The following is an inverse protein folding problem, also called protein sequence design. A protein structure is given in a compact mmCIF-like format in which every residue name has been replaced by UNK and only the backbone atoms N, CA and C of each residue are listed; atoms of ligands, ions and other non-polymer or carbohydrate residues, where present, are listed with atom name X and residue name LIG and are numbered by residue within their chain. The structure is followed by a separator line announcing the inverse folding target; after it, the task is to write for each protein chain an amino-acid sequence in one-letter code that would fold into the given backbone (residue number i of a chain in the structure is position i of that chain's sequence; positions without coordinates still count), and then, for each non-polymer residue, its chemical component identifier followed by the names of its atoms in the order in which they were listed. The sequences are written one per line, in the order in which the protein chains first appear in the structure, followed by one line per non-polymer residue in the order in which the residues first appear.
data_IF_462492070207
#
_entry.id   IF_462492070207
#
_cell.length_a   1.000
_cell.length_b   1.000
_cell.length_c   1.000
_cell.angle_alpha   90.00
_cell.angle_beta   90.00
_cell.angle_gamma   90.00
#
_symmetry.space_group_name_H-M   'P 1'
#
loop_
_entity.id
_entity.type
_entity.pdbx_description
1 polymer ?
#
# COMPACT_ATOMS: atom_id res chain seq x y z
N UNK A 1 9.90 21.68 32.69
CA UNK A 1 9.61 21.66 31.38
C UNK A 1 9.80 20.64 31.07
N UNK A 2 9.12 19.38 30.04
CA UNK A 2 9.16 18.52 29.90
C UNK A 2 10.03 17.77 29.25
N UNK A 3 10.76 16.69 29.38
CA UNK A 3 11.96 16.33 28.48
C UNK A 3 11.25 15.36 27.35
N UNK A 4 10.32 16.19 26.50
CA UNK A 4 10.27 15.70 25.34
C UNK A 4 10.61 14.93 24.43
N UNK A 5 12.28 15.11 24.72
CA UNK A 5 13.79 14.43 23.89
C UNK A 5 13.85 13.27 24.50
N UNK A 6 13.24 12.72 25.38
CA UNK A 6 13.46 10.93 26.10
C UNK A 6 12.15 10.19 25.23
N UNK A 7 11.44 10.90 25.14
CA UNK A 7 10.25 9.53 24.05
C UNK A 7 11.11 9.06 22.56
N UNK A 8 10.72 7.46 22.84
CA UNK A 8 11.41 7.11 21.68
C UNK A 8 9.99 6.76 20.94
N UNK A 9 10.23 6.15 19.49
CA UNK A 9 8.97 5.63 18.51
C UNK A 9 8.10 4.62 19.25
N UNK A 10 8.96 3.50 20.18
CA UNK A 10 8.66 2.73 20.71
C UNK A 10 7.30 3.27 22.13
N UNK A 11 7.39 4.39 22.59
CA UNK A 11 6.33 4.66 23.72
C UNK A 11 4.94 4.67 23.14
N UNK A 12 5.07 5.44 21.57
CA UNK A 12 3.71 5.68 21.25
C UNK A 12 3.04 4.32 20.74
N UNK A 13 3.85 3.47 20.32
CA UNK A 13 3.05 2.26 20.21
C UNK A 13 2.80 1.29 21.06
N UNK A 14 1.20 0.99 21.34
CA UNK A 14 0.82 0.67 22.63
C UNK A 14 0.29 -1.10 22.24
N UNK A 15 1.16 -1.51 20.95
CA UNK A 15 1.03 -2.87 20.79
C UNK A 15 2.72 -3.26 20.95
N UNK A 16 2.66 -4.54 21.26
CA UNK A 16 4.13 -5.47 20.92
C UNK A 16 3.77 -5.54 19.37
N UNK A 17 5.07 -6.56 18.98
CA UNK A 17 5.31 -7.16 17.81
C UNK A 17 4.54 -8.25 17.34
N UNK A 18 4.25 -9.03 18.60
CA UNK A 18 3.85 -10.33 18.30
C UNK A 18 2.04 -10.02 18.05
N UNK A 19 1.34 -8.98 19.03
CA UNK A 19 -0.17 -8.53 19.05
C UNK A 19 -0.16 -8.12 17.49
N UNK A 20 1.01 -7.26 16.71
CA UNK A 20 0.59 -6.88 15.28
C UNK A 20 0.58 -8.21 14.12
N UNK A 21 1.51 -8.96 14.68
CA UNK A 21 1.14 -10.52 13.78
C UNK A 21 0.34 -10.77 14.20
N UNK A 22 -0.21 -11.21 15.25
CA UNK A 22 -1.39 -12.03 15.43
C UNK A 22 -2.74 -11.21 14.90
N UNK A 23 -2.61 -9.68 15.17
CA UNK A 23 -4.02 -8.93 14.09
C UNK A 23 -3.72 -9.19 13.08
N UNK A 24 -3.02 -9.04 12.11
CA UNK A 24 -2.17 -9.70 10.66
C UNK A 24 -3.20 -10.76 10.59
N UNK A 25 -2.97 -12.29 11.14
CA UNK A 25 -3.34 -12.97 10.95
C UNK A 25 -5.03 -13.24 11.41
N UNK A 26 -5.60 -12.90 11.91
CA UNK A 26 -6.62 -12.80 12.51
C UNK A 26 -7.50 -12.05 10.81
N UNK A 27 -6.91 -11.04 10.85
CA UNK A 27 -7.48 -10.16 9.60
C UNK A 27 -7.61 -10.66 8.35
N UNK A 28 -6.45 -11.88 8.10
CA UNK A 28 -6.34 -12.55 6.97
C UNK A 28 -7.36 -13.93 7.27
N UNK A 29 -7.06 -14.43 8.19
CA UNK A 29 -8.10 -15.64 8.59
C UNK A 29 -9.54 -15.42 8.25
N UNK A 30 -9.80 -14.14 8.39
CA UNK A 30 -11.70 -13.52 8.06
C UNK A 30 -11.38 -13.21 6.68
N UNK A 31 -10.57 -12.65 6.05
CA UNK A 31 -10.33 -12.40 4.79
C UNK A 31 -10.07 -13.83 3.96
N UNK A 32 -10.11 -15.27 4.65
CA UNK A 32 -10.32 -16.10 3.54
C UNK A 32 -11.37 -16.30 2.75
N UNK A 33 -11.27 -16.72 1.40
CA UNK A 33 -9.83 -17.18 0.47
C UNK A 33 -9.39 -15.79 -0.01
N UNK A 34 -10.44 -14.32 0.17
CA UNK A 34 -10.12 -13.38 -0.34
C UNK A 34 -8.79 -12.94 -0.49
N UNK A 35 -7.70 -13.08 0.45
CA UNK A 35 -6.37 -12.93 -0.18
C UNK A 35 -5.45 -13.32 -1.47
N UNK A 36 -6.47 -14.30 -1.71
CA UNK A 36 -6.02 -14.63 -3.44
C UNK A 36 -6.32 -13.64 -4.38
N UNK A 37 -7.45 -12.74 -4.09
CA UNK A 37 -7.93 -11.52 -4.73
C UNK A 37 -7.39 -10.22 -4.86
N UNK A 38 -6.35 -10.09 -3.64
CA UNK A 38 -5.69 -9.32 -3.10
C UNK A 38 -4.24 -9.36 -4.40
N UNK A 39 -3.78 -10.67 -4.04
CA UNK A 39 -2.57 -10.89 -5.14
C UNK A 39 -2.93 -10.74 -6.50
N UNK A 40 -4.12 -11.47 -7.23
CA UNK A 40 -4.63 -11.85 -8.35
C UNK A 40 -4.75 -10.04 -9.15
N UNK A 41 -5.44 -8.83 -8.24
CA UNK A 41 -5.46 -7.58 -8.05
C UNK A 41 -4.14 -6.66 -8.11
N UNK A 42 -3.25 -7.51 -7.72
CA UNK A 42 -1.64 -6.90 -7.19
C UNK A 42 -1.35 -7.40 -9.25
N UNK A 43 -1.20 -8.78 -9.32
CA UNK A 43 -0.79 -9.06 -10.88
C UNK A 43 -1.55 -8.34 -11.90
N UNK A 44 -2.72 -8.30 -11.75
CA UNK A 44 -3.87 -7.37 -12.81
C UNK A 44 -3.66 -6.12 -12.75
N UNK A 45 -3.03 -5.23 -11.75
CA UNK A 45 -2.46 -3.82 -11.99
C UNK A 45 -0.72 -4.22 -12.71
N UNK A 46 -0.26 -5.24 -12.44
CA UNK A 46 1.01 -4.94 -12.96
C UNK A 46 0.49 -4.99 -15.00
N UNK A 47 -0.16 -6.08 -15.32
CA UNK A 47 -0.47 -6.38 -16.64
C UNK A 47 -1.24 -5.35 -17.26
N UNK A 48 -2.30 -4.00 -16.48
CA UNK A 48 -2.75 -3.02 -16.99
C UNK A 48 -1.61 -1.65 -16.62
N UNK A 49 -0.72 -1.71 -16.22
CA UNK A 49 -0.01 -0.73 -16.30
C UNK A 49 0.74 -0.89 -17.31
N UNK A 50 1.58 -2.32 -18.09
CA UNK A 50 1.74 -2.91 -18.97
C UNK A 50 1.11 -1.93 -20.36
N UNK A 51 -0.47 -2.37 -20.09
CA UNK A 51 -1.38 -2.13 -21.47
C UNK A 51 -1.64 -0.88 -21.32
N UNK A 52 -1.58 -0.33 -20.42
CA UNK A 52 -2.22 1.14 -20.52
C UNK A 52 -1.14 2.42 -21.20
N UNK A 53 0.21 1.69 -21.32
CA UNK A 53 1.02 2.55 -22.13
C UNK A 53 0.61 2.57 -23.58
N UNK A 54 -0.31 1.83 -24.04
CA UNK A 54 -1.26 1.85 -25.79
C UNK A 54 -2.65 2.26 -25.48
N UNK A 55 -3.17 1.85 -24.55
CA UNK A 55 -4.55 1.51 -24.36
C UNK A 55 -5.17 2.70 -23.18
N UNK A 56 -5.53 4.06 -23.67
CA UNK A 56 -6.20 4.34 -22.22
C UNK A 56 -7.36 3.69 -21.55
N UNK A 57 -7.88 2.87 -21.70
CA UNK A 57 -8.76 2.26 -21.38
C UNK A 57 -8.50 1.11 -20.21
N UNK A 58 -7.20 0.75 -20.35
CA UNK A 58 -6.26 -0.14 -19.60
C UNK A 58 -5.50 1.30 -18.12
N UNK A 59 -5.18 2.07 -18.77
CA UNK A 59 -5.34 3.52 -18.02
C UNK A 59 -6.08 3.77 -16.93
N UNK A 60 -7.33 3.82 -17.02
CA UNK A 60 -8.75 3.84 -16.33
C UNK A 60 -9.16 2.93 -15.54
N UNK A 61 -8.78 2.05 -16.43
CA UNK A 61 -8.86 0.08 -15.19
C UNK A 61 -8.11 0.02 -14.16
N UNK A 62 -6.86 0.85 -14.69
CA UNK A 62 -5.65 0.64 -13.19
C UNK A 62 -5.99 1.55 -12.09
N UNK A 63 -6.71 2.92 -12.63
CA UNK A 63 -6.62 3.81 -11.34
C UNK A 63 -8.03 3.31 -10.77
N UNK A 64 -8.75 3.03 -11.63
CA UNK A 64 -10.57 2.52 -10.91
C UNK A 64 -10.01 1.08 -10.02
N UNK A 65 -8.88 0.01 -10.13
CA UNK A 65 -8.30 -0.96 -8.95
C UNK A 65 -7.65 -0.09 -8.55
N UNK A 66 -6.57 0.60 -8.83
CA UNK A 66 -5.87 1.16 -7.39
C UNK A 66 -6.79 2.02 -6.52
N UNK A 67 -7.69 2.83 -6.96
CA UNK A 67 -8.73 3.37 -5.97
C UNK A 67 -9.78 2.39 -5.20
N UNK A 68 -10.09 1.46 -5.94
CA UNK A 68 -11.06 0.68 -5.26
C UNK A 68 -10.03 -0.09 -3.84
N UNK A 69 -8.57 -0.52 -4.12
CA UNK A 69 -7.45 -1.19 -3.15
C UNK A 69 -6.72 -0.17 -2.18
N UNK A 70 -6.84 1.26 -2.35
CA UNK A 70 -6.86 2.13 -1.58
C UNK A 70 -8.08 2.32 -0.52
N UNK A 71 -9.12 2.56 -1.17
CA UNK A 71 -10.63 2.82 -0.29
C UNK A 71 -10.24 1.06 0.66
N UNK A 72 -10.32 0.04 -0.04
CA UNK A 72 -10.40 -1.18 0.93
C UNK A 72 -9.70 -1.27 1.56
N UNK A 73 -7.92 -0.93 1.58
CA UNK A 73 -6.81 -0.80 3.03
C UNK A 73 -7.17 0.00 3.94
N UNK A 74 -7.90 1.21 3.42
CA UNK A 74 -7.93 2.35 4.81
C UNK A 74 -9.11 2.24 5.15
N UNK A 75 -10.37 1.43 4.74
CA UNK A 75 -11.46 0.71 5.29
C UNK A 75 -11.28 -0.66 6.20
N UNK A 76 -11.28 -0.95 5.43
CA UNK A 76 -10.78 -3.08 5.97
C UNK A 76 -9.77 -3.21 6.82
N UNK A 77 -8.54 -2.33 6.69
CA UNK A 77 -7.12 -2.51 7.46
C UNK A 77 -7.47 -1.67 8.49
N UNK A 78 -7.03 -0.50 7.81
CA UNK A 78 -6.36 1.15 8.58
C UNK A 78 -7.85 1.42 10.02
N UNK A 79 -9.12 1.12 9.40
CA UNK A 79 -10.29 2.04 10.08
C UNK A 79 -10.83 0.81 11.33
N UNK A 80 -11.17 -0.49 10.10
CA UNK A 80 -12.20 -1.55 10.91
C UNK A 80 -10.80 -2.48 12.14
N UNK A 81 -9.50 -2.20 11.70
CA UNK A 81 -8.94 -3.36 12.61
C UNK A 81 -7.15 -2.61 13.43
N UNK A 82 -6.88 -1.57 12.89
CA UNK A 82 -5.70 -0.87 13.27
C UNK A 82 -5.37 0.44 13.97
N UNK A 83 -7.04 0.73 13.82
CA UNK A 83 -7.82 1.82 14.38
C UNK A 83 -7.63 1.86 16.44
N UNK A 84 -8.16 0.64 16.42
CA UNK A 84 -8.46 -0.25 17.95
C UNK A 84 -6.86 -0.14 18.76
N UNK A 85 -5.70 0.17 17.72
CA UNK A 85 -4.77 -0.54 18.67
C UNK A 85 -3.47 0.20 18.17
N UNK A 86 -3.64 1.38 17.32
CA UNK A 86 -2.78 2.54 16.98
C UNK A 86 -3.69 3.86 16.92
N UNK A 87 -3.13 5.11 17.45
CA UNK A 87 -2.95 6.38 17.48
C UNK A 87 -3.37 7.11 16.14
N UNK A 88 -2.31 6.18 15.30
CA UNK A 88 -2.33 7.01 14.17
C UNK A 88 -2.76 6.50 13.05
N UNK A 89 -3.84 5.06 12.91
CA UNK A 89 -4.38 4.03 12.37
C UNK A 89 -5.40 5.07 11.82
N UNK A 90 -6.49 5.81 12.16
CA UNK A 90 -7.53 6.87 12.29
C UNK A 90 -6.84 7.56 10.76
N UNK A 91 -5.86 8.02 11.20
CA UNK A 91 -5.02 9.08 10.20
C UNK A 91 -4.81 8.65 8.75
N UNK A 92 -4.20 7.78 9.16
CA UNK A 92 -3.51 6.45 7.43
C UNK A 92 -4.70 6.24 6.96
N UNK A 93 -6.19 5.68 7.62
CA UNK A 93 -7.07 5.68 6.97
C UNK A 93 -8.16 6.33 5.91
N UNK A 94 -8.20 8.16 6.88
CA UNK A 94 -8.17 9.26 6.32
C UNK A 94 -7.13 9.37 4.81
N UNK A 95 -6.17 8.86 5.20
CA UNK A 95 -5.17 9.29 3.92
C UNK A 95 -5.18 8.39 2.62
N UNK A 96 -5.42 7.02 3.23
CA UNK A 96 -6.17 6.30 2.19
C UNK A 96 -7.19 6.57 1.57
N UNK A 97 -8.02 6.71 1.94
CA UNK A 97 -9.20 7.30 1.91
C UNK A 97 -8.84 8.31 0.50
N UNK A 98 -8.29 9.52 0.99
CA UNK A 98 -7.57 10.60 -0.03
C UNK A 98 -7.30 10.02 -1.59
N UNK A 99 -6.40 8.95 -0.64
CA UNK A 99 -5.78 8.33 -2.05
C UNK A 99 -6.45 7.73 -3.32
N UNK A 100 -7.23 7.15 -2.26
CA UNK A 100 -8.70 6.60 -3.71
C UNK A 100 -9.00 7.73 -4.19
N UNK A 101 -9.74 8.81 -3.71
CA UNK A 101 -10.40 9.79 -4.44
C UNK A 101 -9.55 10.48 -5.65
N UNK A 102 -8.13 10.60 -5.11
CA UNK A 102 -7.35 11.00 -5.89
C UNK A 102 -6.83 10.03 -7.04
N UNK A 103 -6.99 8.82 -7.00
CA UNK A 103 -6.85 7.84 -8.32
C UNK A 103 -8.26 7.51 -8.87
N UNK A 104 -9.41 8.33 -8.25
CA UNK A 104 -10.81 7.79 -8.71
C UNK A 104 -10.69 8.75 -9.94
N UNK A 105 -10.54 10.62 -9.16
CA UNK A 105 -10.30 11.61 -10.15
C UNK A 105 -9.67 11.17 -11.64
N UNK A 106 -8.00 10.79 -10.99
CA UNK A 106 -7.32 10.32 -12.26
C UNK A 106 -7.75 9.34 -12.82
N UNK A 107 -8.75 8.65 -12.78
CA UNK A 107 -9.28 7.97 -13.72
C UNK A 107 -10.14 8.59 -15.28
N UNK A 108 -10.95 9.78 -14.32
CA UNK A 108 -11.83 10.25 -15.62
C UNK A 108 -11.48 11.77 -15.67
N UNK A 109 -10.52 12.13 -15.29
CA UNK A 109 -9.50 13.08 -15.56
C UNK A 109 -9.43 13.36 -17.02
N UNK A 110 -8.93 14.83 -17.60
CA UNK A 110 -8.92 14.73 -18.86
C UNK A 110 -7.53 14.20 -19.69
N UNK A 111 -7.17 13.28 -20.24
CA UNK A 111 -6.19 12.43 -20.53
C UNK A 111 -4.89 13.33 -21.40
N UNK A 112 -4.00 13.76 -20.67
CA UNK A 112 -2.41 14.57 -20.91
C UNK A 112 -2.08 12.94 -21.18
N UNK A 113 -1.39 12.68 -22.40
CA UNK A 113 -0.51 11.71 -22.80
C UNK A 113 0.41 11.34 -21.43
N UNK A 114 0.71 9.94 -21.22
CA UNK A 114 1.86 10.22 -19.63
C UNK A 114 2.83 10.40 -20.42
N UNK A 115 3.79 11.60 -19.22
CA UNK A 115 5.21 11.90 -19.98
C UNK A 115 5.87 10.69 -19.54
N UNK A 116 7.04 10.43 -20.72
CA UNK A 116 7.51 8.97 -20.32
C UNK A 116 8.38 8.84 -19.04
N UNK A 117 8.71 7.94 -18.31
CA UNK A 117 9.53 8.02 -17.30
C UNK A 117 11.11 7.60 -18.24
N UNK A 118 12.28 8.51 -17.74
CA UNK A 118 13.14 8.14 -18.20
C UNK A 118 13.67 6.78 -18.06
N UNK A 119 13.46 6.02 -16.99
CA UNK A 119 13.55 4.94 -16.31
C UNK A 119 12.38 3.64 -15.95
N UNK A 120 11.18 3.56 -16.77
CA UNK A 120 10.23 3.27 -16.41
C UNK A 120 10.30 1.38 -15.73
N UNK A 121 11.44 1.14 -16.21
CA UNK A 121 11.96 -0.74 -15.29
C UNK A 121 12.24 -0.42 -13.94
N UNK A 122 12.71 0.94 -13.52
CA UNK A 122 12.82 1.20 -11.79
C UNK A 122 11.50 0.80 -11.61
N UNK A 123 10.56 1.57 -11.87
CA UNK A 123 9.01 1.07 -11.75
C UNK A 123 8.20 0.26 -11.84
N UNK A 124 8.56 -0.59 -12.55
CA UNK A 124 7.92 -2.16 -13.26
C UNK A 124 8.53 -2.42 -11.88
N UNK A 125 9.90 -2.61 -11.79
CA UNK A 125 10.30 -3.94 -10.91
C UNK A 125 10.50 -3.30 -9.36
N UNK A 126 10.21 -2.19 -9.02
CA UNK A 126 9.68 -1.80 -7.84
C UNK A 126 7.68 -2.17 -7.40
N UNK A 127 7.36 -2.10 -8.56
CA UNK A 127 5.86 -2.82 -8.32
C UNK A 127 5.86 -4.06 -8.38
N UNK A 128 6.50 -4.74 -9.05
CA UNK A 128 6.74 -6.35 -9.03
C UNK A 128 7.25 -7.01 -7.64
N UNK A 129 8.15 -6.30 -6.65
CA UNK A 129 9.20 -6.66 -5.84
C UNK A 129 7.94 -6.23 -4.68
N UNK A 130 6.71 -4.72 -5.00
CA UNK A 130 5.74 -4.73 -4.31
C UNK A 130 4.81 -5.86 -4.04
N UNK A 131 4.30 -6.34 -5.10
CA UNK A 131 3.16 -7.49 -4.66
C UNK A 131 3.59 -8.71 -5.02
N UNK A 132 4.79 -9.12 -5.14
CA UNK A 132 5.16 -10.60 -4.94
C UNK A 132 6.60 -10.86 -3.52
N UNK A 133 7.11 -9.70 -3.75
CA UNK A 133 8.33 -9.61 -2.51
C UNK A 133 7.93 -9.42 -1.17
N UNK A 134 7.05 -8.87 -1.00
CA UNK A 134 6.58 -8.91 0.28
C UNK A 134 6.12 -10.36 0.66
N UNK A 135 4.83 -10.86 -0.21
CA UNK A 135 4.39 -12.26 0.11
C UNK A 135 5.67 -13.06 1.06
N UNK A 136 6.30 -13.11 -0.43
CA UNK A 136 7.93 -13.81 -0.71
C UNK A 136 8.27 -13.49 0.50
N UNK A 137 8.84 -12.59 0.85
CA UNK A 137 9.37 -12.00 2.28
C UNK A 137 8.97 -12.52 3.66
N UNK A 138 7.84 -12.67 3.63
CA UNK A 138 7.08 -13.40 4.70
C UNK A 138 7.31 -15.07 4.68
N UNK A 139 6.77 -15.67 3.25
CA UNK A 139 7.34 -17.05 3.21
C UNK A 139 8.77 -17.81 4.00
N UNK A 140 9.67 -17.01 3.08
CA UNK A 140 11.24 -16.69 3.56
C UNK A 140 11.96 -16.65 4.85
N UNK A 141 11.14 -15.87 5.67
CA UNK A 141 11.33 -15.57 7.34
C UNK A 141 10.61 -16.68 7.90
N UNK A 142 9.80 -17.81 7.38
CA UNK A 142 9.53 -18.90 7.70
C UNK A 142 7.70 -18.60 8.60
N UNK A 143 6.99 -17.83 8.33
CA UNK A 143 5.81 -17.25 8.62
C UNK A 143 5.15 -18.03 8.06
N UNK A 144 3.35 -17.91 8.20
CA UNK A 144 2.89 -18.63 7.90
C UNK A 144 2.08 -17.60 6.67
N UNK A 145 1.74 -18.37 6.11
CA UNK A 145 0.53 -17.47 4.83
C UNK A 145 -0.73 -16.22 5.32
N UNK A 146 -1.10 -16.75 6.21
CA UNK A 146 -1.99 -15.95 6.94
C UNK A 146 -1.26 -14.30 7.52
N UNK A 147 0.25 -14.36 7.46
CA UNK A 147 1.06 -13.56 7.87
C UNK A 147 1.56 -13.20 7.25
N UNK A 148 1.09 -13.25 6.07
CA UNK A 148 1.93 -12.55 4.42
C UNK A 148 1.42 -11.27 4.02
N UNK A 149 2.40 -10.10 3.66
CA UNK A 149 1.78 -8.92 3.85
C UNK A 149 1.07 -9.17 1.80
N UNK A 150 -0.15 -8.60 1.76
CA UNK A 150 -0.56 -8.78 0.31
C UNK A 150 -0.97 -7.32 0.06
N UNK A 151 -0.77 -7.09 -1.71
CA UNK A 151 -1.41 -6.00 -2.02
C UNK A 151 -3.27 -6.04 -2.15
N UNK A 152 -3.54 -5.03 -1.75
CA UNK A 152 -4.72 -4.74 -1.59
C UNK A 152 -5.53 -4.89 -0.22
N UNK A 153 -4.36 -5.66 0.49
CA UNK A 153 -5.06 -6.20 1.91
C UNK A 153 -3.71 -5.26 3.20
N UNK A 154 -2.91 -5.21 2.43
CA UNK A 154 -2.10 -4.68 3.31
C UNK A 154 -1.59 -2.99 2.88
N UNK A 155 -1.50 -1.89 3.79
CA UNK A 155 -0.61 -0.43 3.42
C UNK A 155 0.42 -0.88 2.50
N UNK A 156 1.35 -1.09 3.04
CA UNK A 156 2.97 -1.14 2.61
C UNK A 156 3.09 -1.52 1.20
N UNK A 157 2.62 -3.01 0.77
CA UNK A 157 2.44 -3.42 -0.54
C UNK A 157 1.65 -2.44 -1.49
N UNK A 158 0.69 -2.21 -1.21
CA UNK A 158 -0.49 -1.33 -2.05
C UNK A 158 0.07 0.51 -2.17
N UNK A 159 1.07 0.89 -1.11
CA UNK A 159 2.12 1.89 -1.04
C UNK A 159 3.17 1.63 -2.72
N UNK A 160 4.04 0.47 -2.11
CA UNK A 160 4.90 0.36 -3.23
C UNK A 160 5.00 0.00 -4.01
N UNK A 161 3.40 -0.70 -4.12
CA UNK A 161 3.17 -0.76 -5.81
C UNK A 161 2.57 0.40 -6.77
N UNK A 162 2.04 1.31 -5.72
CA UNK A 162 1.47 2.26 -6.41
C UNK A 162 2.47 3.01 -6.70
N UNK A 163 3.50 3.54 -6.04
CA UNK A 163 5.00 4.14 -6.25
C UNK A 163 5.30 3.59 -7.20
N UNK A 164 5.54 2.82 -7.53
CA UNK A 164 6.47 1.94 -8.81
C UNK A 164 5.79 1.77 -9.93
N UNK A 165 4.30 1.87 -9.67
CA UNK A 165 3.57 2.27 -10.89
C UNK A 165 3.22 3.02 -11.21
N UNK A 166 3.44 4.56 -10.55
CA UNK A 166 3.57 6.22 -10.92
C UNK A 166 4.73 6.57 -11.44
N UNK A 167 5.48 5.98 -10.80
CA UNK A 167 7.09 6.25 -11.12
C UNK A 167 7.45 5.88 -12.72
N UNK A 168 6.93 4.50 -13.41
CA UNK A 168 6.74 4.22 -14.39
C UNK A 168 6.47 4.75 -15.36
N UNK A 169 4.78 5.27 -15.38
CA UNK A 169 4.00 6.69 -15.83
C UNK A 169 4.41 7.86 -15.96
N UNK A 170 5.58 8.41 -14.80
CA UNK A 170 6.23 9.71 -15.33
C UNK A 170 5.96 10.75 -14.22
N UNK A 171 6.44 12.00 -14.93
CA UNK A 171 6.47 12.79 -13.39
C UNK A 171 5.01 13.45 -13.61
N UNK A 172 3.78 13.60 -14.13
CA UNK A 172 3.09 13.90 -14.70
C UNK A 172 1.91 13.68 -13.19
N UNK A 173 2.31 12.32 -12.44
CA UNK A 173 1.72 11.81 -11.96
C UNK A 173 2.07 11.91 -10.31
N UNK A 174 3.55 12.76 -10.47
CA UNK A 174 3.76 12.70 -9.14
C UNK A 174 3.26 13.54 -7.93
N UNK A 175 2.16 14.35 -8.17
CA UNK A 175 1.42 14.54 -7.01
C UNK A 175 0.43 13.53 -6.32
N UNK A 176 0.34 12.62 -6.90
CA UNK A 176 -0.03 11.20 -6.15
C UNK A 176 0.71 10.52 -5.17
N UNK A 177 2.11 10.72 -5.31
CA UNK A 177 2.95 10.14 -4.59
C UNK A 177 3.29 10.54 -3.09
N UNK A 178 2.70 11.98 -2.74
CA UNK A 178 2.72 12.03 -1.39
C UNK A 178 2.30 11.53 -0.18
N UNK A 179 0.87 10.75 -0.39
CA UNK A 179 0.33 9.45 0.30
C UNK A 179 0.49 8.51 0.36
N UNK A 180 1.13 7.59 -1.08
CA UNK A 180 1.58 6.39 -0.34
C UNK A 180 3.45 6.41 0.02
N UNK A 181 3.72 7.71 -0.22
CA UNK A 181 5.40 7.94 0.50
C UNK A 181 4.98 8.33 2.18
N UNK A 182 3.99 8.49 2.44
CA UNK A 182 3.69 8.59 4.02
C UNK A 182 3.19 7.31 4.83
N UNK A 183 2.60 6.63 3.72
CA UNK A 183 1.95 5.45 4.10
C UNK A 183 2.84 4.53 4.06
N UNK A 184 4.44 4.16 3.83
CA UNK A 184 4.96 3.46 3.52
C UNK A 184 5.94 4.25 5.25
N UNK A 185 6.25 5.56 5.07
CA UNK A 185 7.19 6.23 6.19
C UNK A 185 6.64 5.91 7.25
N UNK A 186 5.61 5.87 7.46
CA UNK A 186 4.49 5.26 8.55
C UNK A 186 4.63 4.18 8.93
N UNK A 187 4.67 3.29 8.17
CA UNK A 187 5.23 1.81 8.09
C UNK A 187 6.51 1.01 8.66
N UNK A 188 7.11 1.90 7.87
CA UNK A 188 8.98 1.78 8.27
C UNK A 188 9.22 2.35 9.46
N UNK A 189 8.43 3.42 10.27
CA UNK A 189 8.51 4.28 11.32
C UNK A 189 8.19 2.52 12.93
N UNK A 190 6.70 2.13 12.27
CA UNK A 190 6.50 1.14 12.57
C UNK A 190 6.89 -0.23 13.51
N UNK A 191 7.86 -0.66 11.95
CA UNK A 191 8.34 -1.82 11.94
C UNK A 191 9.83 -1.34 13.01
N UNK A 192 10.09 -0.28 12.41
CA UNK A 192 11.39 -0.06 13.74
C UNK A 192 11.39 -0.17 14.84
N UNK A 193 10.60 0.70 15.01
CA UNK A 193 9.81 0.70 16.56
C UNK A 193 9.53 -0.65 17.42
N UNK A 194 9.08 -1.68 16.17
CA UNK A 194 9.17 -3.15 16.75
C UNK A 194 10.07 -3.68 17.25
N UNK A 195 11.27 -3.31 16.31
CA UNK A 195 12.77 -4.05 16.40
C UNK A 195 13.18 -3.71 17.03
N UNK A 196 13.39 -2.38 17.78
CA UNK A 196 14.33 -1.72 18.88
C UNK A 196 14.28 -2.05 20.20
#
# INVERSE_FOLDING_TARGET
MSEWWTYRLSDFLMFSPRTYARLVALYHEELWPLQWLGLAAGLAALGLALASRRHPVARRALMLLLAAAWAWVGWAFAWQRYAAINLAAPHLAAACGLQAVLCLLAAFGADARPGASRAPWIGDALAFAAVLGFPAASLLAGRPWAQAEVFASMPDPTALASLGLWWAAGPRRAWLLPVPLAVLALGLATRWALAG
#
